data_IF_548865942675
#
_entry.id   IF_548865942675
#
_cell.length_a   1.000
_cell.length_b   1.000
_cell.length_c   1.000
_cell.angle_alpha   90.00
_cell.angle_beta   90.00
_cell.angle_gamma   90.00
#
_symmetry.space_group_name_H-M   'P 1'
#
loop_
_entity.id
_entity.type
_entity.pdbx_description
1 polymer ?
#
# COMPACT_ATOMS: atom_id res chain seq x y z
N UNK A 1 -9.31 -5.38 6.96
CA UNK A 1 -9.62 -3.58 6.92
C UNK A 1 -10.03 -3.68 5.62
N UNK A 2 -10.81 -2.41 5.49
CA UNK A 2 -11.33 -2.38 3.92
C UNK A 2 -10.80 -0.82 3.36
N UNK A 3 -9.78 -0.26 4.78
CA UNK A 3 -9.44 1.04 4.50
C UNK A 3 -7.98 1.22 3.54
N UNK A 4 -7.82 1.88 2.61
CA UNK A 4 -6.01 2.02 2.88
C UNK A 4 -5.55 1.87 3.77
N UNK A 5 -4.05 1.48 4.10
CA UNK A 5 -3.38 1.83 5.11
C UNK A 5 -2.21 2.44 4.76
N UNK A 6 -2.09 3.96 5.18
CA UNK A 6 -0.52 4.44 5.13
C UNK A 6 -0.07 4.07 6.69
N UNK A 7 1.33 3.81 6.39
CA UNK A 7 2.27 3.71 7.03
C UNK A 7 3.64 4.41 7.51
N UNK A 8 4.35 4.94 8.67
CA UNK A 8 5.28 6.05 8.52
C UNK A 8 6.34 4.84 9.32
N UNK A 9 7.70 5.36 8.42
CA UNK A 9 8.60 4.28 9.24
C UNK A 9 10.00 5.19 9.56
N UNK A 10 10.26 5.59 10.67
CA UNK A 10 11.37 6.14 11.63
C UNK A 10 12.33 5.37 11.96
N UNK A 11 13.48 5.94 11.35
CA UNK A 11 14.55 4.49 11.63
C UNK A 11 14.74 3.05 11.30
N UNK A 12 15.06 2.12 12.70
CA UNK A 12 15.01 0.74 11.86
C UNK A 12 13.91 0.29 11.91
N UNK A 13 13.89 -0.34 11.12
CA UNK A 13 12.33 -1.59 10.73
C UNK A 13 13.10 -2.78 10.60
N UNK A 14 13.34 -3.47 11.40
CA UNK A 14 13.80 -4.75 11.21
C UNK A 14 13.28 -5.79 11.90
N UNK A 15 12.99 -7.09 11.17
CA UNK A 15 12.52 -8.27 11.57
C UNK A 15 11.15 -8.49 11.07
N UNK A 16 9.92 -8.54 12.50
CA UNK A 16 9.03 -8.15 12.88
C UNK A 16 8.43 -6.83 12.18
N UNK A 17 9.44 -5.98 12.81
CA UNK A 17 9.10 -4.58 12.51
C UNK A 17 9.23 -4.20 10.94
N UNK A 18 10.04 -4.97 10.12
CA UNK A 18 9.87 -4.32 8.68
C UNK A 18 8.67 -5.36 8.02
N UNK A 19 8.40 -6.78 8.77
CA UNK A 19 7.20 -7.25 8.85
C UNK A 19 5.67 -6.73 8.91
N UNK A 20 5.88 -5.67 9.53
CA UNK A 20 4.34 -4.78 9.97
C UNK A 20 4.60 -3.70 8.74
N UNK A 21 5.98 -3.22 8.67
CA UNK A 21 6.07 -2.02 7.58
C UNK A 21 5.29 -2.69 6.00
N UNK A 22 5.62 -3.97 5.78
CA UNK A 22 5.24 -4.14 4.48
C UNK A 22 4.06 -4.91 4.58
N UNK A 23 3.03 -4.44 5.53
CA UNK A 23 1.48 -4.68 5.48
C UNK A 23 0.76 -3.53 4.59
N UNK A 24 1.74 -2.40 5.30
CA UNK A 24 0.84 -1.32 4.79
C UNK A 24 0.35 -1.32 3.19
N UNK A 25 -0.81 -0.65 2.32
CA UNK A 25 -0.81 -0.72 1.12
C UNK A 25 0.12 1.32 0.54
N UNK A 26 0.68 1.72 0.93
CA UNK A 26 1.69 2.80 1.45
C UNK A 26 2.59 2.90 2.02
N UNK A 27 3.61 2.88 2.04
CA UNK A 27 4.88 3.34 3.06
C UNK A 27 5.60 3.93 2.97
N UNK A 28 5.49 5.57 3.53
CA UNK A 28 6.44 6.41 3.76
C UNK A 28 7.74 6.18 4.62
N UNK A 29 8.64 6.37 4.32
CA UNK A 29 9.80 6.67 5.11
C UNK A 29 10.40 7.56 5.22
N UNK A 30 11.50 7.71 6.45
CA UNK A 30 12.68 8.67 6.71
C UNK A 30 13.43 8.41 6.28
N UNK A 31 14.75 9.73 5.46
CA UNK A 31 15.77 9.75 5.16
C UNK A 31 16.57 8.71 5.28
N UNK A 32 16.82 8.75 7.25
CA UNK A 32 17.45 7.94 8.27
C UNK A 32 17.28 6.61 8.34
N UNK A 33 15.99 6.47 7.89
CA UNK A 33 15.33 4.96 8.19
C UNK A 33 15.72 3.79 7.16
N UNK A 34 16.07 2.84 7.66
CA UNK A 34 16.64 1.26 7.25
C UNK A 34 15.99 0.10 7.38
N UNK A 35 15.64 -0.70 6.32
CA UNK A 35 14.88 -1.84 6.48
C UNK A 35 15.24 -3.18 5.99
N UNK A 36 14.87 -4.33 6.87
CA UNK A 36 15.64 -5.49 6.74
C UNK A 36 14.87 -6.85 7.58
N UNK A 37 15.48 -7.89 6.90
CA UNK A 37 15.16 -9.38 7.48
C UNK A 37 16.55 -10.01 8.30
N UNK A 38 17.28 -9.53 9.76
CA UNK A 38 18.44 -10.18 9.87
C UNK A 38 18.21 -11.26 10.49
N UNK A 39 16.82 -12.11 10.86
CA UNK A 39 16.80 -13.38 11.54
C UNK A 39 17.66 -14.72 10.88
N UNK A 40 17.89 -14.28 10.12
CA UNK A 40 19.17 -15.65 9.37
C UNK A 40 19.99 -15.92 10.03
N UNK A 41 21.09 -14.63 10.47
CA UNK A 41 21.98 -14.59 11.09
C UNK A 41 21.37 -15.02 12.31
N UNK A 42 20.52 -14.90 13.28
CA UNK A 42 19.95 -15.78 14.51
C UNK A 42 19.65 -17.07 14.53
N UNK A 43 19.82 -17.96 12.76
CA UNK A 43 19.82 -19.26 12.40
C UNK A 43 18.11 -19.79 12.40
N UNK A 44 17.29 -18.81 12.06
CA UNK A 44 15.65 -18.80 11.67
C UNK A 44 15.49 -17.47 10.29
N UNK A 45 14.03 -18.27 9.60
CA UNK A 45 13.57 -16.91 8.96
C UNK A 45 12.33 -16.37 9.43
N UNK A 46 12.05 -15.37 8.67
CA UNK A 46 11.10 -14.56 9.10
C UNK A 46 9.84 -15.26 8.22
N UNK A 47 8.62 -15.59 8.65
CA UNK A 47 7.91 -16.27 8.02
C UNK A 47 6.71 -15.02 6.59
N UNK A 48 6.63 -14.32 7.35
CA UNK A 48 6.02 -12.57 6.78
C UNK A 48 7.26 -12.18 5.79
N UNK A 49 7.94 -12.44 5.94
CA UNK A 49 9.61 -12.04 4.76
C UNK A 49 9.24 -13.08 3.71
N UNK A 50 9.67 -14.42 3.87
CA UNK A 50 9.77 -14.99 3.24
C UNK A 50 8.45 -15.41 2.12
N UNK A 51 7.17 -15.35 2.86
CA UNK A 51 6.00 -15.46 1.91
C UNK A 51 5.82 -14.36 1.17
N UNK A 52 5.99 -12.78 1.66
CA UNK A 52 5.13 -11.89 1.03
C UNK A 52 6.52 -10.63 0.36
N UNK A 53 7.63 -10.63 0.98
CA UNK A 53 8.48 -9.53 0.60
C UNK A 53 9.13 -9.92 -1.21
N UNK A 54 8.78 -10.91 -1.61
CA UNK A 54 9.02 -11.51 -3.15
C UNK A 54 7.90 -10.97 -4.16
N UNK A 55 6.43 -10.52 -3.72
CA UNK A 55 5.20 -9.89 -4.16
C UNK A 55 5.89 -8.47 -4.65
N UNK A 56 6.47 -7.99 -3.27
CA UNK A 56 6.50 -6.69 -3.44
C UNK A 56 7.77 -5.84 -3.92
N UNK A 57 8.83 -7.04 -3.71
CA UNK A 57 10.19 -6.14 -4.57
C UNK A 57 10.84 -7.37 -5.47
N UNK A 58 9.88 -8.06 -5.99
CA UNK A 58 10.43 -9.41 -6.76
C UNK A 58 11.38 -10.43 -5.56
N UNK A 59 11.09 -11.42 -6.58
CA UNK A 59 12.06 -12.98 -5.98
C UNK A 59 13.61 -12.74 -5.91
N UNK A 60 14.07 -12.04 -7.01
CA UNK A 60 15.62 -11.79 -6.54
C UNK A 60 16.22 -11.07 -5.58
N UNK A 61 15.16 -10.06 -5.09
CA UNK A 61 15.79 -9.05 -4.41
C UNK A 61 15.10 -9.74 -2.82
N UNK A 62 14.23 -10.33 -3.04
CA UNK A 62 13.78 -11.08 -1.43
C UNK A 62 14.60 -12.08 -0.93
N UNK A 63 15.58 -12.96 -2.08
CA UNK A 63 16.22 -13.57 -1.12
C UNK A 63 17.44 -12.84 -1.40
N UNK A 64 17.95 -11.88 -1.99
CA UNK A 64 18.89 -11.09 -1.21
C UNK A 64 18.73 -10.31 0.01
N UNK A 65 17.41 -10.02 0.49
CA UNK A 65 17.23 -9.17 1.42
C UNK A 65 17.11 -10.25 2.63
N UNK A 66 16.43 -11.45 2.53
CA UNK A 66 16.47 -12.10 3.40
C UNK A 66 17.93 -13.04 4.03
N UNK A 67 18.71 -13.64 3.05
CA UNK A 67 19.60 -14.31 3.14
C UNK A 67 20.75 -13.59 3.52
N UNK A 68 20.95 -12.37 3.46
CA UNK A 68 22.20 -11.37 3.79
C UNK A 68 22.31 -10.90 4.99
N UNK A 69 21.08 -10.74 5.57
CA UNK A 69 20.44 -10.26 7.25
C UNK A 69 20.52 -8.50 6.96
N UNK A 70 21.43 -8.14 6.16
CA UNK A 70 21.51 -6.38 5.90
C UNK A 70 20.56 -6.01 6.37
N UNK A 71 20.67 -4.88 6.48
CA UNK A 71 19.42 -3.99 7.05
C UNK A 71 19.93 -2.92 5.39
N UNK A 72 18.74 -2.21 4.79
CA UNK A 72 18.96 -1.16 3.28
C UNK A 72 18.25 -0.32 3.59
N UNK A 73 18.55 1.26 3.14
CA UNK A 73 18.26 2.45 3.57
C UNK A 73 16.75 2.53 2.78
N UNK A 74 16.21 3.56 3.12
CA UNK A 74 14.92 4.25 3.08
C UNK A 74 15.21 4.16 1.31
N UNK A 75 15.91 4.75 0.63
CA UNK A 75 16.52 5.25 -1.06
C UNK A 75 16.40 4.27 -1.69
N UNK A 76 17.00 3.04 -1.06
CA UNK A 76 16.65 1.39 -1.89
C UNK A 76 15.38 1.13 -2.14
N UNK A 77 15.16 1.35 -0.44
CA UNK A 77 13.68 0.36 -0.79
C UNK A 77 12.60 1.14 -1.87
N UNK A 78 12.41 2.44 -1.59
CA UNK A 78 12.11 3.16 -3.06
C UNK A 78 12.24 2.75 -3.79
N UNK A 79 13.18 2.62 -4.53
CA UNK A 79 14.02 2.39 -6.00
C UNK A 79 13.28 0.85 -6.04
N UNK A 80 13.27 0.30 -5.21
CA UNK A 80 12.58 -1.43 -5.68
C UNK A 80 10.97 -1.13 -5.69
N UNK A 81 10.91 0.12 -5.09
CA UNK A 81 9.02 0.19 -5.23
C UNK A 81 7.97 -0.25 -4.06
N UNK A 82 9.43 -0.65 -2.93
CA UNK A 82 8.78 -0.77 -1.69
C UNK A 82 8.04 0.16 -0.88
N UNK A 83 9.00 1.06 -0.70
CA UNK A 83 8.83 2.84 -0.17
C UNK A 83 8.13 3.50 -1.23
N UNK A 84 7.26 4.26 -0.48
CA UNK A 84 6.36 5.27 -1.63
C UNK A 84 6.95 6.82 -2.02
N UNK A 85 7.23 6.73 -0.64
CA UNK A 85 8.36 8.21 -0.95
C UNK A 85 9.28 8.44 0.36
N UNK A 86 10.41 8.83 0.20
CA UNK A 86 10.91 9.28 0.84
C UNK A 86 10.81 10.79 1.59
N UNK A 87 10.98 11.03 2.83
CA UNK A 87 10.93 12.44 3.28
C UNK A 87 11.86 12.60 4.58
N UNK A 88 12.44 13.80 5.00
CA UNK A 88 12.82 14.38 6.07
C UNK A 88 12.88 13.42 7.31
N UNK A 89 13.90 13.74 8.16
CA UNK A 89 13.24 12.47 9.24
C UNK A 89 11.97 13.68 10.01
N UNK A 90 12.19 14.85 10.04
CA UNK A 90 11.28 15.76 10.71
C UNK A 90 9.34 15.94 9.86
N UNK A 91 9.97 15.39 9.07
CA UNK A 91 8.45 15.49 7.82
C UNK A 91 7.68 14.56 8.06
N UNK A 92 8.05 13.09 8.95
CA UNK A 92 7.17 11.91 8.42
C UNK A 92 5.97 11.96 8.94
N UNK A 93 5.28 12.70 9.98
CA UNK A 93 4.05 12.94 9.62
C UNK A 93 3.38 13.45 8.88
N UNK A 94 3.67 15.03 7.80
CA UNK A 94 3.58 15.68 7.02
C UNK A 94 3.22 14.70 5.63
N UNK A 95 4.25 13.83 5.75
CA UNK A 95 4.43 12.87 4.40
C UNK A 95 3.82 11.55 4.55
N UNK A 96 3.21 11.25 5.62
CA UNK A 96 1.58 10.58 5.90
C UNK A 96 0.63 11.26 5.61
N UNK A 97 0.91 12.25 5.97
CA UNK A 97 -1.15 13.22 6.19
C UNK A 97 -1.11 13.39 4.50
N UNK A 98 -0.17 13.77 4.00
CA UNK A 98 -0.20 14.07 1.98
C UNK A 98 -0.66 12.73 1.60
N UNK A 99 -0.66 11.80 1.52
CA UNK A 99 -1.01 10.14 1.30
C UNK A 99 -1.87 10.16 1.49
N UNK A 100 -2.93 10.51 2.81
CA UNK A 100 -3.78 11.07 3.56
C UNK A 100 -5.28 11.38 2.99
N UNK A 101 -4.63 12.97 2.83
CA UNK A 101 -5.49 13.78 1.97
C UNK A 101 -5.77 13.46 0.33
N UNK A 102 -4.61 13.14 0.17
CA UNK A 102 -5.41 12.29 -1.27
C UNK A 102 -6.29 11.68 -1.44
N UNK A 103 -6.16 10.52 -0.55
CA UNK A 103 -7.50 9.36 -0.21
C UNK A 103 -9.07 9.98 0.01
N UNK A 104 -8.79 10.91 1.00
CA UNK A 104 -9.50 11.54 1.69
C UNK A 104 -10.60 12.42 0.85
N UNK A 105 -10.06 13.07 -0.91
CA UNK A 105 -10.60 13.28 -1.70
C UNK A 105 -11.66 12.26 -2.64
N UNK A 106 -11.66 11.11 -2.00
CA UNK A 106 -12.57 10.40 -2.67
C UNK A 106 -13.71 10.09 -2.23
N UNK A 107 -14.53 9.48 -2.77
CA UNK A 107 -15.84 8.54 -1.95
C UNK A 107 -15.55 7.44 -0.87
N UNK A 108 -15.64 7.46 0.49
CA UNK A 108 -15.46 6.41 1.40
C UNK A 108 -16.23 4.91 0.83
N UNK A 109 -17.10 4.96 0.50
CA UNK A 109 -18.21 3.77 -0.35
C UNK A 109 -17.23 2.97 -1.37
N UNK A 110 -16.38 3.67 -2.37
CA UNK A 110 -15.98 3.28 -3.56
C UNK A 110 -14.08 3.45 -3.00
N UNK A 111 -13.60 4.07 -2.04
CA UNK A 111 -12.35 3.65 -1.31
C UNK A 111 -12.45 1.86 -1.28
N UNK A 112 -13.56 1.78 -0.24
CA UNK A 112 -13.74 0.77 0.40
C UNK A 112 -13.57 -0.70 -0.41
N UNK A 113 -14.59 -0.33 -1.77
CA UNK A 113 -14.74 -1.24 -2.62
C UNK A 113 -13.51 -1.61 -3.67
N UNK A 114 -12.63 -0.53 -3.97
CA UNK A 114 -11.50 -0.60 -4.33
C UNK A 114 -10.75 -1.16 -3.84
N UNK A 115 -10.12 -0.88 -2.39
CA UNK A 115 -9.02 -1.74 -1.60
C UNK A 115 -9.45 -3.14 -1.83
N UNK A 116 -11.23 -3.37 -1.39
CA UNK A 116 -11.23 -5.02 -1.08
C UNK A 116 -11.12 -5.95 -2.57
N UNK A 117 -11.50 -5.10 -3.45
CA UNK A 117 -11.07 -5.68 -5.03
C UNK A 117 -9.86 -6.09 -5.25
N UNK A 118 -8.34 -4.89 -4.94
CA UNK A 118 -7.38 -5.18 -5.00
C UNK A 118 -7.04 -6.33 -4.51
N UNK A 119 -7.02 -6.10 -3.43
CA UNK A 119 -6.58 -7.20 -2.74
C UNK A 119 -6.92 -8.41 -2.85
N UNK A 120 -8.29 -8.98 -3.03
CA UNK A 120 -9.14 -9.98 -3.36
C UNK A 120 -8.80 -10.73 -4.74
N UNK A 121 -8.38 -9.99 -5.50
CA UNK A 121 -8.25 -10.04 -6.81
C UNK A 121 -6.72 -10.27 -7.39
N UNK A 122 -5.51 -9.65 -6.18
CA UNK A 122 -4.11 -9.73 -6.36
C UNK A 122 -4.02 -11.85 -6.56
N UNK A 123 -2.59 -11.62 -7.03
CA UNK A 123 -2.38 -13.07 -7.69
C UNK A 123 -2.78 -14.02 -8.65
N UNK A 124 -4.88 -13.34 -9.06
CA UNK A 124 -5.42 -14.46 -9.92
C UNK A 124 -4.76 -13.67 -11.48
N UNK A 125 -5.05 -14.87 -12.59
CA UNK A 125 -5.06 -14.36 -13.77
C UNK A 125 -5.77 -13.46 -14.17
N UNK A 126 -5.03 -12.89 -15.34
CA UNK A 126 -5.95 -11.34 -15.89
C UNK A 126 -7.23 -11.43 -15.92
N UNK A 127 -7.55 -12.22 -16.82
CA UNK A 127 -8.66 -12.77 -17.63
C UNK A 127 -9.96 -12.95 -16.16
N UNK A 128 -9.48 -13.32 -15.40
CA UNK A 128 -10.08 -13.65 -13.84
C UNK A 128 -10.54 -12.87 -13.12
N UNK A 129 -9.51 -11.54 -12.91
CA UNK A 129 -9.56 -11.13 -11.92
C UNK A 129 -10.90 -9.77 -12.59
N UNK A 130 -10.39 -9.46 -14.23
CA UNK A 130 -11.09 -8.28 -14.93
C UNK A 130 -12.77 -9.10 -15.04
N UNK A 131 -12.83 -10.11 -15.35
CA UNK A 131 -14.39 -10.70 -15.23
C UNK A 131 -14.82 -10.36 -13.65
N UNK A 132 -14.10 -10.40 -12.95
CA UNK A 132 -14.54 -10.34 -11.19
C UNK A 132 -15.04 -8.97 -11.04
N UNK A 133 -13.78 -8.61 -11.42
CA UNK A 133 -13.95 -7.02 -11.29
C UNK A 133 -15.49 -6.59 -12.03
N UNK A 134 -15.17 -6.30 -13.27
CA UNK A 134 -16.39 -5.85 -13.98
C UNK A 134 -17.51 -6.75 -13.82
N UNK A 135 -17.55 -7.61 -12.97
CA UNK A 135 -19.53 -7.77 -12.20
C UNK A 135 -19.32 -6.90 -11.05
N UNK A 136 -18.45 -6.65 -10.66
CA UNK A 136 -18.82 -5.64 -9.59
C UNK A 136 -18.87 -4.29 -10.09
N UNK A 137 -18.52 -4.12 -10.83
CA UNK A 137 -18.26 -2.57 -11.38
C UNK A 137 -19.76 -2.44 -11.85
N UNK A 138 -20.00 -2.71 -12.80
CA UNK A 138 -21.76 -2.96 -13.14
C UNK A 138 -22.35 -3.11 -12.74
N UNK A 139 -22.62 -4.08 -11.77
CA UNK A 139 -23.57 -4.54 -10.49
C UNK A 139 -23.85 -4.00 -9.46
N UNK A 140 -22.63 -3.65 -8.44
CA UNK A 140 -22.48 -2.84 -7.36
C UNK A 140 -21.63 -1.39 -7.35
N UNK A 141 -20.91 -1.12 -8.35
CA UNK A 141 -20.60 0.13 -8.20
C UNK A 141 -21.32 1.12 -9.12
N UNK A 142 -21.86 0.89 -10.73
CA UNK A 142 -22.22 1.80 -11.52
C UNK A 142 -23.81 2.54 -10.62
N UNK A 143 -25.07 1.64 -9.81
CA UNK A 143 -25.81 1.84 -9.22
C UNK A 143 -25.46 2.76 -7.91
N UNK A 144 -24.36 3.01 -7.29
CA UNK A 144 -24.12 3.95 -6.51
C UNK A 144 -24.59 5.79 -6.53
N UNK A 145 -25.03 5.93 -5.33
CA UNK A 145 -25.55 7.31 -5.76
C UNK A 145 -24.04 8.15 -5.72
N UNK A 146 -22.66 7.55 -5.38
CA UNK A 146 -21.59 8.11 -5.26
C UNK A 146 -21.14 8.26 -6.72
N UNK A 147 -21.38 7.18 -7.68
CA UNK A 147 -20.81 7.38 -9.06
C UNK A 147 -21.85 8.56 -9.64
N UNK A 148 -23.09 8.42 -9.39
CA UNK A 148 -24.11 9.56 -9.79
C UNK A 148 -23.46 11.09 -9.19
N UNK A 149 -23.02 11.27 -8.24
CA UNK A 149 -22.51 12.62 -7.47
C UNK A 149 -20.89 13.15 -8.30
N UNK A 150 -20.55 11.81 -8.17
CA UNK A 150 -18.98 11.98 -8.98
C UNK A 150 -18.63 12.75 -10.67
N UNK A 151 -20.07 12.05 -10.99
CA UNK A 151 -20.13 12.41 -12.53
C UNK A 151 -20.60 13.64 -12.45
N UNK A 152 -21.86 13.85 -11.75
CA UNK A 152 -22.17 15.17 -11.67
C UNK A 152 -21.52 16.53 -11.48
N UNK A 153 -20.84 16.42 -10.56
CA UNK A 153 -19.61 17.49 -9.56
C UNK A 153 -18.78 18.20 -10.80
N UNK A 154 -18.28 16.57 -11.57
CA UNK A 154 -17.10 16.93 -12.40
C UNK A 154 -17.68 17.54 -13.70
N UNK A 155 -19.20 17.31 -14.15
CA UNK A 155 -19.09 18.34 -15.32
C UNK A 155 -19.79 19.98 -14.64
N UNK A 156 -20.21 19.88 -13.53
CA UNK A 156 -20.87 20.90 -12.86
C UNK A 156 -19.59 21.67 -12.47
N UNK A 157 -18.15 21.40 -12.40
CA UNK A 157 -16.62 21.79 -12.05
C UNK A 157 -16.84 22.38 -10.55
N UNK A 158 -17.27 21.17 -9.48
CA UNK A 158 -17.41 21.33 -8.43
C UNK A 158 -16.99 20.52 -7.01
N UNK A 159 -16.71 20.83 -6.18
CA UNK A 159 -16.15 19.42 -5.04
C UNK A 159 -17.30 18.72 -4.84
N UNK A 160 -16.96 17.33 -4.96
CA UNK A 160 -18.66 16.02 -4.76
C UNK A 160 -18.98 16.50 -3.07
N UNK A 161 -19.95 15.98 -2.90
CA UNK A 161 -21.00 15.83 -1.40
C UNK A 161 -20.96 14.46 -1.31
N UNK A 162 -20.05 13.72 -1.04
CA UNK A 162 -20.42 12.08 -0.63
C UNK A 162 -21.10 12.23 0.13
N UNK A 163 -22.03 11.08 0.64
CA UNK A 163 -23.48 11.10 1.58
C UNK A 163 -22.89 9.84 2.10
N UNK A 164 -21.99 8.78 1.67
CA UNK A 164 -21.81 7.66 2.55
C UNK A 164 -20.30 7.57 3.50
N UNK A 165 -20.54 8.57 4.22
CA UNK A 165 -19.32 9.17 5.02
C UNK A 165 -19.02 8.04 6.45
#
# INVERSE_FOLDING_TARGET
MDLPVVMGVHGAALGAGFELAMMADVLVATESATLGQPEIRLGFFAPVGVAWLPKLVGVHRAIEITCSGRAYSSLDMERWGLVSAVVADDDLEAGIEAKVEDFRRASPLVLRMNVRLVRRLAGLPFEQARREAEKVFLDELMVTEDVREGIASFFEKRRPQWKNC
#
